data_IF_847996500778
#
_entry.id   IF_847996500778
#
_cell.length_a   1.000
_cell.length_b   1.000
_cell.length_c   1.000
_cell.angle_alpha   90.00
_cell.angle_beta   90.00
_cell.angle_gamma   90.00
#
_symmetry.space_group_name_H-M   'P 1'
#
loop_
_entity.id
_entity.type
_entity.pdbx_description
1 polymer ?
#
# COMPACT_ATOMS: atom_id res chain seq x y z
N UNK A 1 0.75 17.60 -37.50
CA UNK A 1 1.75 18.04 -36.43
C UNK A 1 1.67 17.06 -35.17
N UNK A 2 2.29 16.76 -33.91
CA UNK A 2 2.17 15.94 -33.02
C UNK A 2 1.94 17.13 -32.25
N UNK A 3 1.38 17.20 -30.85
CA UNK A 3 1.49 18.03 -29.71
C UNK A 3 2.04 17.73 -28.93
N UNK A 4 3.16 18.70 -28.21
CA UNK A 4 3.92 18.23 -27.82
C UNK A 4 3.07 17.97 -26.22
N UNK A 5 2.87 17.02 -25.45
CA UNK A 5 2.36 16.73 -24.09
C UNK A 5 3.92 17.01 -22.97
N UNK A 6 3.64 17.64 -21.85
CA UNK A 6 3.74 17.11 -20.51
C UNK A 6 4.07 15.60 -19.81
N UNK A 7 4.89 15.24 -19.46
CA UNK A 7 4.76 14.05 -18.26
C UNK A 7 5.62 14.10 -17.76
N UNK A 8 5.24 13.37 -15.98
CA UNK A 8 5.66 13.48 -14.84
C UNK A 8 5.99 12.55 -14.48
N UNK A 9 7.06 12.36 -13.91
CA UNK A 9 7.33 10.76 -13.21
C UNK A 9 6.89 11.47 -11.79
N UNK A 10 6.22 10.39 -11.22
CA UNK A 10 5.91 10.72 -10.05
C UNK A 10 6.83 9.33 -9.10
N UNK A 11 7.47 10.26 -8.30
CA UNK A 11 8.27 9.67 -7.27
C UNK A 11 7.89 9.96 -5.48
N UNK A 12 8.27 9.52 -4.84
CA UNK A 12 7.91 8.88 -3.41
C UNK A 12 9.78 10.11 -3.15
N UNK A 13 9.71 11.11 -2.27
CA UNK A 13 11.18 11.19 -1.22
C UNK A 13 10.86 10.92 0.05
N UNK A 14 11.88 11.16 -0.07
CA UNK A 14 12.35 10.84 1.63
C UNK A 14 13.22 9.91 1.94
N UNK A 15 12.63 9.10 3.09
CA UNK A 15 13.64 7.86 3.59
C UNK A 15 13.26 6.71 2.26
N UNK A 16 14.85 5.70 1.80
CA UNK A 16 14.70 4.68 0.45
C UNK A 16 13.90 3.98 0.63
N UNK A 17 13.54 3.26 2.02
CA UNK A 17 12.87 1.69 1.60
C UNK A 17 11.41 2.29 2.81
N UNK A 18 11.24 3.39 3.25
CA UNK A 18 9.79 3.76 3.40
C UNK A 18 8.88 5.04 2.80
N UNK A 19 8.09 4.58 2.19
CA UNK A 19 7.13 5.35 1.98
C UNK A 19 6.87 6.40 3.00
N UNK A 20 6.66 7.59 2.71
CA UNK A 20 6.20 9.06 3.77
C UNK A 20 4.63 8.80 4.28
N UNK A 21 3.91 7.90 3.17
CA UNK A 21 2.46 7.94 3.38
C UNK A 21 2.21 6.80 4.36
N UNK A 22 3.42 5.88 4.85
CA UNK A 22 3.73 4.48 5.63
C UNK A 22 3.17 5.56 7.20
N UNK A 23 3.22 6.63 7.40
CA UNK A 23 3.47 7.22 8.63
C UNK A 23 1.61 7.76 9.44
N UNK A 24 0.94 7.47 8.07
CA UNK A 24 -0.55 7.63 8.07
C UNK A 24 -1.83 5.99 8.75
N UNK A 25 -0.44 5.20 8.65
CA UNK A 25 -1.01 3.62 8.87
C UNK A 25 -1.29 4.22 10.71
N UNK A 26 -2.41 3.70 10.92
CA UNK A 26 -2.74 3.20 12.23
C UNK A 26 -2.14 1.92 12.64
N UNK A 27 -0.79 1.73 12.91
CA UNK A 27 0.16 0.50 13.47
C UNK A 27 -0.66 -0.12 14.35
N UNK A 28 -1.14 0.26 15.27
CA UNK A 28 -1.74 0.22 16.55
C UNK A 28 -2.90 -0.50 16.15
N UNK A 29 -4.01 -0.23 15.49
CA UNK A 29 -4.87 -0.89 14.85
C UNK A 29 -5.25 -1.84 13.69
N UNK A 30 -4.06 -1.86 13.06
CA UNK A 30 -4.31 -2.46 11.72
C UNK A 30 -3.51 -4.05 12.01
N UNK A 31 -3.94 -4.89 11.09
CA UNK A 31 -3.50 -6.22 11.53
C UNK A 31 -2.74 -6.75 9.95
N UNK A 32 -1.76 -7.20 10.34
CA UNK A 32 -0.92 -8.40 9.16
C UNK A 32 -1.09 -9.60 9.15
N UNK A 33 -0.24 -10.14 8.72
CA UNK A 33 0.08 -12.07 8.19
C UNK A 33 0.91 -12.13 8.32
N UNK A 34 1.90 -12.76 9.05
CA UNK A 34 2.84 -13.84 8.58
C UNK A 34 2.85 -14.87 8.10
N UNK A 35 2.98 -14.88 6.49
CA UNK A 35 2.98 -16.08 5.77
C UNK A 35 3.88 -17.55 6.04
N UNK A 36 4.91 -16.88 6.32
CA UNK A 36 5.92 -18.46 6.75
C UNK A 36 5.38 -19.09 8.16
N UNK A 37 4.98 -18.11 9.04
CA UNK A 37 4.40 -18.95 10.51
C UNK A 37 2.97 -19.10 10.42
N UNK A 38 2.11 -18.25 9.74
CA UNK A 38 0.69 -18.65 9.16
C UNK A 38 0.01 -17.81 10.61
N UNK A 39 0.57 -17.37 11.10
CA UNK A 39 0.45 -16.24 12.33
C UNK A 39 -0.19 -14.95 12.13
N UNK A 40 -1.27 -14.71 12.73
CA UNK A 40 -1.10 -12.95 13.15
C UNK A 40 -0.10 -12.26 13.10
N UNK A 41 0.16 -11.19 12.09
CA UNK A 41 1.55 -10.17 13.03
C UNK A 41 1.14 -8.76 12.93
N UNK A 42 1.58 -8.16 14.49
CA UNK A 42 1.58 -7.28 14.49
C UNK A 42 2.95 -6.29 15.00
N UNK A 43 2.38 -5.24 14.05
CA UNK A 43 3.58 -4.32 13.76
C UNK A 43 3.27 -3.18 14.47
N UNK A 44 4.30 -2.33 15.24
CA UNK A 44 4.41 -1.09 15.88
C UNK A 44 4.30 0.33 15.18
N UNK A 45 5.63 0.25 14.11
CA UNK A 45 5.70 0.98 13.42
C UNK A 45 6.12 0.98 11.65
N UNK A 46 6.50 1.84 11.09
CA UNK A 46 7.24 2.01 9.75
C UNK A 46 8.38 0.97 9.68
N UNK A 47 9.18 1.45 10.78
CA UNK A 47 10.50 0.84 10.90
C UNK A 47 10.38 -0.71 11.12
N UNK A 48 9.37 -1.23 12.13
CA UNK A 48 8.78 -2.17 12.52
C UNK A 48 8.24 -3.06 10.78
N UNK A 49 8.03 -2.19 10.43
CA UNK A 49 6.96 -2.52 8.89
C UNK A 49 8.47 -3.44 8.14
N UNK A 50 9.65 -2.40 7.79
CA UNK A 50 10.29 -2.57 7.07
C UNK A 50 11.03 -3.77 8.01
N UNK A 51 11.61 -4.17 8.70
CA UNK A 51 12.52 -5.08 9.31
C UNK A 51 11.30 -6.62 9.67
N UNK A 52 10.43 -6.52 9.26
CA UNK A 52 9.17 -7.91 9.36
C UNK A 52 9.16 -7.85 8.00
N UNK A 53 9.01 -6.81 6.64
CA UNK A 53 9.07 -7.76 5.51
C UNK A 53 10.64 -8.01 5.49
N UNK A 54 11.37 -7.51 5.54
CA UNK A 54 12.77 -8.36 5.18
C UNK A 54 13.11 -9.55 6.09
N UNK A 55 12.81 -9.87 7.03
CA UNK A 55 12.84 -11.14 7.76
C UNK A 55 12.15 -12.09 6.45
N UNK A 56 11.03 -11.84 7.09
CA UNK A 56 9.40 -12.55 5.95
C UNK A 56 10.46 -13.09 4.62
N UNK A 57 10.72 -12.15 3.73
CA UNK A 57 11.72 -12.27 2.55
C UNK A 57 12.80 -13.00 2.46
N UNK A 58 13.52 -13.00 3.52
CA UNK A 58 14.56 -14.10 4.14
C UNK A 58 13.93 -15.16 3.70
N UNK A 59 13.45 -15.45 5.19
CA UNK A 59 13.34 -16.48 5.40
C UNK A 59 11.86 -17.44 4.36
N UNK A 60 11.74 -16.95 3.33
CA UNK A 60 10.68 -17.85 2.63
C UNK A 60 11.88 -17.50 1.06
N UNK A 61 12.85 -17.57 1.36
CA UNK A 61 14.14 -17.51 -0.27
C UNK A 61 13.52 -16.63 -0.83
N UNK A 62 13.18 -15.19 -0.58
CA UNK A 62 12.51 -14.92 -1.94
C UNK A 62 11.17 -14.96 -2.17
N UNK A 63 10.31 -15.79 -1.99
CA UNK A 63 9.55 -16.56 -2.55
C UNK A 63 8.22 -15.55 -2.10
N UNK A 64 8.67 -14.84 -1.36
CA UNK A 64 7.51 -14.16 -0.45
C UNK A 64 8.01 -12.84 -0.47
N UNK A 65 7.63 -11.96 -1.00
CA UNK A 65 8.10 -10.20 -1.43
C UNK A 65 7.21 -9.24 -0.46
N UNK A 66 5.79 -9.68 -0.04
CA UNK A 66 4.77 -8.62 0.20
C UNK A 66 4.14 -9.41 1.92
N UNK A 67 4.06 -8.28 2.44
CA UNK A 67 3.62 -9.05 3.93
C UNK A 67 2.13 -8.92 4.21
N UNK A 68 1.09 -9.95 3.80
CA UNK A 68 -0.42 -9.83 3.80
C UNK A 68 -1.06 -8.49 5.32
N UNK A 69 -1.90 -8.33 4.41
CA UNK A 69 -2.65 -7.56 5.25
C UNK A 69 -3.76 -8.22 5.51
N UNK A 70 -4.30 -8.11 6.51
CA UNK A 70 -5.59 -8.76 7.10
C UNK A 70 -6.40 -7.40 7.83
N UNK A 71 -6.04 -6.35 8.01
CA UNK A 71 -7.10 -4.91 8.34
C UNK A 71 -5.89 -3.44 8.13
N UNK A 72 -6.24 -2.85 7.44
CA UNK A 72 -5.34 -0.99 7.39
C UNK A 72 -6.32 -0.62 7.73
N UNK A 73 -6.08 0.14 9.07
CA UNK A 73 -6.39 1.29 9.36
C UNK A 73 -5.22 2.25 9.61
N UNK A 74 -6.23 3.44 8.50
CA UNK A 74 -5.29 5.08 8.12
C UNK A 74 -5.90 6.27 9.62
N UNK A 75 -5.15 6.70 9.87
CA UNK A 75 -5.29 7.80 10.71
C UNK A 75 -5.80 9.14 9.83
N UNK A 76 -6.17 9.29 8.75
CA UNK A 76 -6.50 9.98 7.85
C UNK A 76 -7.26 9.45 6.60
N UNK A 77 -7.81 9.96 5.73
CA UNK A 77 -8.99 10.01 4.79
C UNK A 77 -8.21 10.21 3.52
N UNK A 78 -7.26 9.42 3.02
CA UNK A 78 -6.54 9.26 1.84
C UNK A 78 -7.17 8.92 0.65
N UNK A 79 -7.65 9.49 -0.30
CA UNK A 79 -7.83 9.23 -1.98
C UNK A 79 -6.60 7.69 -2.42
N UNK A 80 -5.68 8.30 -2.56
CA UNK A 80 -4.69 7.31 -3.14
C UNK A 80 -3.77 6.75 -2.21
N UNK A 81 -3.18 5.47 -2.01
CA UNK A 81 -2.11 4.97 -1.09
C UNK A 81 -1.61 4.04 -1.40
N UNK A 82 -0.27 4.75 -2.29
CA UNK A 82 0.50 3.37 -3.19
C UNK A 82 1.03 2.92 -2.36
N UNK A 83 1.45 1.50 -1.73
CA UNK A 83 2.05 0.63 -1.00
C UNK A 83 3.18 -0.10 -1.46
N UNK A 84 3.65 0.16 -3.14
CA UNK A 84 4.10 -0.90 -4.00
C UNK A 84 6.03 -1.35 -3.13
N UNK A 85 6.13 -0.36 -1.99
CA UNK A 85 7.33 -1.30 -1.81
C UNK A 85 7.46 -2.28 -0.94
N UNK A 86 6.31 -2.42 0.14
CA UNK A 86 6.20 -3.46 1.28
C UNK A 86 5.01 -4.05 0.97
N UNK A 87 4.22 -3.45 1.06
CA UNK A 87 2.65 -4.02 0.76
C UNK A 87 1.84 -4.70 -0.62
N UNK A 88 2.55 -3.89 -1.46
CA UNK A 88 2.32 -4.41 -2.95
C UNK A 88 1.07 -4.40 -3.52
N UNK A 89 -0.02 -3.60 -2.41
CA UNK A 89 -0.97 -3.18 -3.73
C UNK A 89 -1.23 -1.49 -3.35
N UNK A 90 -1.75 -0.59 -4.71
CA UNK A 90 -2.10 1.01 -4.81
C UNK A 90 -3.31 0.26 -4.25
N UNK A 91 -3.41 1.17 -2.94
CA UNK A 91 -5.30 1.35 -2.78
C UNK A 91 -5.53 2.82 -3.22
N UNK A 92 -7.08 2.95 -3.89
CA UNK A 92 -7.96 3.91 -4.14
C UNK A 92 -9.26 4.00 -3.24
N UNK A 93 -9.33 5.26 -3.17
CA UNK A 93 -11.00 5.22 -2.31
C UNK A 93 -11.77 5.33 -3.59
N UNK A 94 -13.19 4.65 -3.10
CA UNK A 94 -14.45 4.53 -3.84
C UNK A 94 -14.70 5.68 -4.41
N UNK A 95 -14.49 7.09 -3.62
CA UNK A 95 -14.29 8.18 -4.58
C UNK A 95 -13.70 8.79 -5.74
N UNK A 96 -12.26 8.48 -5.45
CA UNK A 96 -11.35 8.56 -6.41
C UNK A 96 -11.86 7.56 -7.66
N UNK A 97 -11.95 6.64 -7.18
CA UNK A 97 -12.72 5.67 -8.59
C UNK A 97 -13.48 5.75 -9.40
N UNK A 98 -14.78 6.55 -8.92
CA UNK A 98 -16.42 7.20 -9.54
C UNK A 98 -15.64 8.24 -10.11
N UNK A 99 -14.52 9.16 -9.68
CA UNK A 99 -13.93 10.04 -10.01
C UNK A 99 -13.26 9.76 -11.72
N UNK A 100 -12.46 8.86 -11.80
CA UNK A 100 -11.82 8.43 -12.87
C UNK A 100 -12.40 7.76 -13.76
N UNK A 101 -13.93 6.69 -13.01
CA UNK A 101 -14.55 6.42 -14.13
C UNK A 101 -15.69 7.10 -14.98
N UNK A 102 -16.20 8.41 -14.11
CA UNK A 102 -17.00 9.69 -14.30
C UNK A 102 -16.62 10.63 -15.55
N UNK A 103 -15.02 11.10 -15.70
CA UNK A 103 -14.20 11.79 -16.52
C UNK A 103 -13.52 10.82 -17.67
N UNK A 104 -14.09 9.47 -17.75
CA UNK A 104 -13.57 9.10 -19.09
C UNK A 104 -12.39 8.50 -19.16
N UNK A 105 -11.62 8.44 -18.10
CA UNK A 105 -10.21 8.28 -18.01
C UNK A 105 -10.02 6.85 -18.41
N UNK A 106 -9.26 5.97 -18.78
CA UNK A 106 -8.80 4.72 -19.67
C UNK A 106 -7.97 4.38 -18.83
N UNK A 107 -7.49 3.04 -18.97
CA UNK A 107 -6.14 2.41 -18.85
C UNK A 107 -5.61 2.48 -16.94
N UNK A 108 -7.27 2.16 -16.40
CA UNK A 108 -6.96 1.76 -15.13
C UNK A 108 -7.59 0.05 -14.71
N UNK A 109 -7.62 -0.57 -13.96
CA UNK A 109 -8.00 -2.11 -13.76
C UNK A 109 -8.39 -1.55 -12.21
N UNK A 110 -9.62 -1.72 -11.61
CA UNK A 110 -9.90 -1.69 -10.08
C UNK A 110 -10.46 -3.03 -9.92
N UNK A 111 -9.46 -3.36 -8.80
CA UNK A 111 -9.86 -4.82 -8.40
C UNK A 111 -10.66 -4.63 -6.64
N UNK A 112 -11.43 -5.84 -6.09
CA UNK A 112 -11.94 -5.68 -4.45
C UNK A 112 -10.47 -5.99 -4.23
N UNK A 113 -10.39 -5.19 -2.99
CA UNK A 113 -9.60 -6.25 -1.67
C UNK A 113 -10.67 -6.88 -0.97
N UNK A 114 -9.41 -7.54 -0.69
CA UNK A 114 -9.92 -9.06 0.13
C UNK A 114 -9.61 -8.78 2.02
N UNK A 115 -9.28 -7.51 2.03
CA UNK A 115 -9.56 -7.23 3.71
C UNK A 115 -9.70 -5.77 3.92
N UNK A 116 -9.87 -5.22 5.06
CA UNK A 116 -10.81 -4.28 5.39
C UNK A 116 -9.68 -3.57 5.52
N UNK A 117 -10.04 -1.79 4.98
CA UNK A 117 -9.57 -0.43 4.69
C UNK A 117 -10.17 -0.09 5.70
N UNK A 118 -10.19 0.48 7.13
CA UNK A 118 -10.64 2.13 7.77
C UNK A 118 -9.84 2.89 7.29
N UNK A 119 -10.42 3.72 7.36
CA UNK A 119 -10.12 5.29 7.09
C UNK A 119 -10.65 6.11 8.18
N UNK A 120 -9.73 6.74 9.12
CA UNK A 120 -10.17 7.57 10.18
C UNK A 120 -10.60 9.18 10.21
#
# INVERSE_FOLDING_TARGET
MSEKKDYYIFQFTGEKFLNPLFGHINFKDSLFFDPNQKIALKIINKEDLYFQTSRILKESGFDIINVPIKKLVLNKNIDFFPMQSFLGDNIVSERLKQSIEENGITGFEFFEIDYEVVAE
#
